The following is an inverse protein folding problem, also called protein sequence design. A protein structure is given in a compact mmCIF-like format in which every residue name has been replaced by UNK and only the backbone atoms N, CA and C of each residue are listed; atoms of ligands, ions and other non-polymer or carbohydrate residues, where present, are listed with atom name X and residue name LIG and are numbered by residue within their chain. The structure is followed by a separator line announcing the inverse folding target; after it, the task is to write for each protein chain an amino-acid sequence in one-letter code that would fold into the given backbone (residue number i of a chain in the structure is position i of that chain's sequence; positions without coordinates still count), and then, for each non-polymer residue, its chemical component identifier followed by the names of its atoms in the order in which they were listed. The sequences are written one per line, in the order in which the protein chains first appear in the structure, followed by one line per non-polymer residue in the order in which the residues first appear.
data_IF_685623056651
#
_entry.id   IF_685623056651
#
_cell.length_a   1.000
_cell.length_b   1.000
_cell.length_c   1.000
_cell.angle_alpha   90.00
_cell.angle_beta   90.00
_cell.angle_gamma   90.00
#
_symmetry.space_group_name_H-M   'P 1'
#
loop_
_entity.id
_entity.type
_entity.pdbx_description
1 polymer ?
#
# COMPACT_ATOMS: atom_id res chain seq x y z
N UNK A 1 -9.69 -56.21 24.18
CA UNK A 1 -8.75 -54.90 24.43
C UNK A 1 -8.70 -54.16 22.92
N UNK A 2 -9.19 -54.17 21.78
CA UNK A 2 -9.33 -53.74 21.20
C UNK A 2 -10.42 -52.29 21.05
N UNK A 3 -11.01 -51.84 21.88
CA UNK A 3 -12.31 -50.95 22.27
C UNK A 3 -11.37 -49.46 22.88
N UNK A 4 -10.08 -49.61 23.68
CA UNK A 4 -9.63 -48.59 24.26
C UNK A 4 -8.43 -47.57 23.89
N UNK A 5 -7.94 -48.16 22.30
CA UNK A 5 -7.09 -47.26 21.33
C UNK A 5 -7.98 -46.56 21.17
N UNK A 6 -9.05 -47.02 20.01
CA UNK A 6 -9.57 -45.58 19.34
C UNK A 6 -10.30 -44.35 19.97
N UNK A 7 -10.05 -44.66 21.67
CA UNK A 7 -10.70 -43.54 21.86
C UNK A 7 -9.47 -42.14 22.11
N UNK A 8 -8.43 -42.90 22.58
CA UNK A 8 -7.43 -42.08 22.60
C UNK A 8 -6.76 -41.19 21.46
N UNK A 9 -6.92 -41.98 20.29
CA UNK A 9 -6.53 -41.61 18.79
C UNK A 9 -7.55 -40.90 18.40
N UNK A 10 -8.87 -40.68 18.61
CA UNK A 10 -9.70 -38.98 18.58
C UNK A 10 -9.23 -37.83 19.37
N UNK A 11 -8.80 -38.48 21.01
CA UNK A 11 -8.19 -37.24 21.14
C UNK A 11 -7.25 -36.66 21.07
N UNK A 12 -6.31 -37.41 20.72
CA UNK A 12 -4.73 -36.84 19.99
C UNK A 12 -5.56 -35.88 18.58
N UNK A 13 -6.63 -36.21 18.35
CA UNK A 13 -6.48 -35.89 16.42
C UNK A 13 -7.45 -34.27 17.10
N UNK A 14 -8.34 -34.37 18.13
CA UNK A 14 -9.01 -33.42 18.88
C UNK A 14 -8.05 -31.66 19.07
N UNK A 15 -6.82 -32.44 19.39
CA UNK A 15 -5.26 -31.47 20.36
C UNK A 15 -4.94 -31.10 19.11
N UNK A 16 -4.47 -32.13 18.34
CA UNK A 16 -3.29 -31.47 16.74
C UNK A 16 -4.78 -30.82 15.93
N UNK A 17 -6.20 -30.61 16.06
CA UNK A 17 -6.26 -29.68 14.98
C UNK A 17 -6.75 -28.39 15.63
N UNK A 18 -6.57 -28.49 16.95
CA UNK A 18 -6.30 -27.18 18.12
C UNK A 18 -5.21 -26.76 17.79
N UNK A 19 -4.32 -27.29 16.82
CA UNK A 19 -3.05 -26.60 16.57
C UNK A 19 -3.27 -25.46 15.10
N UNK A 20 -4.46 -25.50 14.74
CA UNK A 20 -4.34 -24.27 14.14
C UNK A 20 -4.15 -22.69 14.88
N UNK A 21 -2.49 -22.45 14.44
CA UNK A 21 -2.01 -21.43 14.43
C UNK A 21 -3.13 -20.05 14.68
N UNK A 22 -4.09 -19.57 15.29
CA UNK A 22 -4.32 -18.33 15.45
C UNK A 22 -3.21 -17.54 15.50
N UNK A 23 -2.10 -17.32 14.55
CA UNK A 23 -1.62 -16.15 13.88
C UNK A 23 -2.64 -14.77 14.49
N UNK A 24 -2.40 -14.50 15.52
CA UNK A 24 -2.95 -13.79 16.18
C UNK A 24 -2.53 -12.28 15.72
N UNK A 25 -3.16 -11.57 14.71
CA UNK A 25 -3.10 -10.12 14.47
C UNK A 25 -2.22 -9.83 15.72
N UNK A 26 -0.84 -8.88 15.33
CA UNK A 26 -0.40 -8.77 16.47
C UNK A 26 -0.55 -7.15 15.97
N UNK A 27 -1.70 -5.92 16.42
CA UNK A 27 -1.96 -5.09 16.43
C UNK A 27 -0.50 -4.11 17.11
N UNK A 28 -0.47 -3.18 16.76
CA UNK A 28 0.84 -2.32 17.66
C UNK A 28 0.12 -2.00 18.93
N UNK A 29 0.89 -2.09 20.01
CA UNK A 29 0.62 -1.91 21.64
C UNK A 29 0.16 -0.36 21.90
N UNK A 30 -0.69 0.33 21.78
CA UNK A 30 -1.12 1.42 22.11
C UNK A 30 0.46 1.82 23.42
N UNK A 31 0.59 1.43 24.18
CA UNK A 31 1.13 2.23 25.62
C UNK A 31 2.75 1.63 25.27
N UNK A 32 2.82 0.97 24.03
CA UNK A 32 4.40 0.99 23.54
C UNK A 32 4.25 1.89 22.35
N UNK A 33 3.85 2.88 21.85
CA UNK A 33 4.23 3.79 21.12
C UNK A 33 4.44 5.30 21.85
N UNK A 34 5.72 5.39 21.68
CA UNK A 34 6.45 6.82 22.38
C UNK A 34 6.25 7.99 22.03
N UNK A 35 6.45 7.88 20.48
CA UNK A 35 5.74 9.18 19.45
C UNK A 35 5.08 8.54 18.33
N UNK A 36 4.37 9.29 18.23
CA UNK A 36 3.34 9.22 17.34
C UNK A 36 2.79 10.64 16.45
N UNK A 37 3.06 10.99 15.51
CA UNK A 37 3.18 12.52 14.66
C UNK A 37 2.04 12.06 13.37
N UNK A 38 1.17 13.15 13.29
CA UNK A 38 0.74 13.66 11.97
C UNK A 38 1.19 14.52 11.38
N UNK A 39 2.65 14.22 10.27
CA UNK A 39 3.11 15.04 9.30
C UNK A 39 2.15 15.50 8.18
N UNK A 40 2.59 16.98 8.00
CA UNK A 40 1.39 18.56 7.85
C UNK A 40 0.51 18.62 8.56
N UNK A 41 -0.12 17.96 9.16
CA UNK A 41 -1.16 17.95 10.35
C UNK A 41 -0.91 19.43 11.06
N UNK A 42 -2.00 20.55 11.36
CA UNK A 42 -2.61 20.88 12.56
C UNK A 42 -3.04 20.38 13.93
N UNK A 43 -3.42 19.26 13.57
CA UNK A 43 -4.58 18.37 14.63
C UNK A 43 -4.24 17.51 14.84
N UNK A 44 -4.24 16.24 16.06
CA UNK A 44 -3.83 15.12 16.27
C UNK A 44 -5.08 14.45 15.86
N UNK A 45 -4.83 13.08 15.68
CA UNK A 45 -5.90 12.25 15.23
C UNK A 45 -5.45 10.81 16.30
N UNK A 46 -6.63 10.57 16.67
CA UNK A 46 -6.46 9.00 17.34
C UNK A 46 -6.47 7.88 16.14
N UNK A 47 -5.42 7.10 16.64
CA UNK A 47 -5.56 5.65 15.79
C UNK A 47 -6.64 4.65 16.08
N UNK A 48 -7.14 3.73 15.10
CA UNK A 48 -7.96 2.38 15.09
C UNK A 48 -7.02 1.47 16.71
N UNK A 49 -6.06 1.63 16.57
CA UNK A 49 -5.18 0.79 17.97
C UNK A 49 -5.04 1.33 19.41
N UNK A 50 -5.27 2.84 19.20
CA UNK A 50 -6.02 3.67 20.48
C UNK A 50 -5.16 4.71 21.06
N UNK A 51 -3.70 4.63 20.59
CA UNK A 51 -2.63 5.55 20.17
C UNK A 51 -3.05 6.96 19.59
N UNK A 52 -2.47 7.81 19.81
CA UNK A 52 -2.78 9.36 19.21
C UNK A 52 -1.69 9.84 18.83
N UNK A 53 -1.66 10.22 17.26
CA UNK A 53 -1.03 10.48 16.46
C UNK A 53 -1.10 12.44 16.93
N UNK A 54 0.05 12.57 17.33
CA UNK A 54 -0.19 14.60 17.84
C UNK A 54 0.09 14.90 16.36
N UNK A 55 -0.43 16.10 16.62
CA UNK A 55 -0.64 17.39 15.92
C UNK A 55 1.29 17.15 15.33
N UNK A 56 1.11 18.04 14.28
CA UNK A 56 2.83 17.90 13.51
C UNK A 56 3.75 19.09 14.38
N UNK A 57 5.06 17.96 14.44
CA UNK A 57 6.02 18.69 15.56
C UNK A 57 7.64 18.40 15.73
N UNK A 58 8.34 18.88 16.14
CA UNK A 58 9.61 18.76 15.72
C UNK A 58 10.57 18.33 14.94
N UNK A 59 9.49 18.98 13.95
CA UNK A 59 10.48 18.88 12.30
C UNK A 59 11.45 20.23 12.19
N UNK A 60 12.15 20.61 11.65
CA UNK A 60 13.14 21.96 11.04
C UNK A 60 11.93 23.08 10.47
N UNK A 61 12.86 24.34 10.90
CA UNK A 61 12.04 25.14 10.33
C UNK A 61 11.57 25.36 8.82
N UNK A 62 12.91 24.89 7.93
CA UNK A 62 12.67 25.22 6.23
C UNK A 62 12.09 24.11 5.53
N UNK A 63 10.73 23.76 6.29
CA UNK A 63 9.54 22.82 5.95
C UNK A 63 8.12 23.49 5.30
N UNK A 64 7.54 22.64 4.69
CA UNK A 64 6.23 23.08 3.94
C UNK A 64 5.42 22.03 4.08
N UNK A 65 4.34 22.34 4.60
CA UNK A 65 3.06 21.42 4.66
C UNK A 65 1.83 21.46 3.27
N UNK A 66 1.03 20.02 3.43
CA UNK A 66 0.08 19.97 2.33
C UNK A 66 -0.67 19.13 2.82
N UNK A 67 -2.19 20.21 3.06
CA UNK A 67 -3.42 19.29 2.95
C UNK A 67 -4.49 18.98 2.07
N UNK A 68 -4.29 17.69 1.36
CA UNK A 68 -5.52 17.23 0.29
C UNK A 68 -6.77 17.01 1.16
N UNK A 69 -7.31 17.20 2.11
CA UNK A 69 -8.17 17.02 2.35
C UNK A 69 -9.85 18.16 1.64
N UNK A 70 -8.89 19.06 1.09
CA UNK A 70 -10.27 20.25 0.60
C UNK A 70 -9.58 20.41 -0.71
N UNK A 71 -8.93 19.26 -1.80
CA UNK A 71 -8.77 18.94 -2.88
C UNK A 71 -10.32 18.13 -3.40
N UNK A 72 -10.86 19.31 -4.02
CA UNK A 72 -12.19 18.72 -4.96
C UNK A 72 -12.02 17.14 -5.91
N UNK A 73 -10.41 17.69 -6.49
CA UNK A 73 -10.39 16.33 -7.58
C UNK A 73 -10.08 14.83 -6.89
N UNK A 74 -9.75 15.62 -5.32
CA UNK A 74 -9.22 13.87 -4.64
C UNK A 74 -10.54 13.35 -3.57
N UNK A 75 -11.72 13.97 -3.87
CA UNK A 75 -13.08 13.91 -3.11
C UNK A 75 -13.67 12.39 -3.58
N UNK A 76 -13.93 11.65 -2.29
CA UNK A 76 -13.68 10.30 -2.49
C UNK A 76 -12.81 9.23 -2.74
N UNK A 77 -11.91 9.95 -2.65
CA UNK A 77 -10.38 8.96 -3.07
C UNK A 77 -10.51 8.02 -1.96
N UNK A 78 -9.70 6.52 -2.60
CA UNK A 78 -9.65 5.76 -1.53
C UNK A 78 -8.17 5.50 -1.15
N UNK A 79 -7.38 5.58 -0.38
CA UNK A 79 -6.36 5.71 0.08
C UNK A 79 -5.91 4.06 0.11
N UNK A 80 -5.22 3.02 -0.61
CA UNK A 80 -5.41 1.34 -0.88
C UNK A 80 -4.67 1.33 0.48
N UNK A 81 -4.99 -0.34 1.43
CA UNK A 81 -4.09 -0.43 1.88
C UNK A 81 -4.38 0.65 3.09
N UNK A 82 -4.83 1.64 3.51
CA UNK A 82 -4.70 2.58 4.53
C UNK A 82 -6.07 2.10 5.58
N UNK A 83 -5.24 1.55 7.08
CA UNK A 83 -6.52 1.76 7.86
C UNK A 83 -7.29 2.93 8.81
N UNK A 84 -6.20 3.85 8.31
CA UNK A 84 -6.52 5.23 8.34
C UNK A 84 -6.00 6.39 7.60
N UNK A 85 -6.78 6.18 6.44
CA UNK A 85 -6.76 6.87 5.09
C UNK A 85 -6.30 8.70 5.85
N UNK A 86 -7.26 8.94 6.53
CA UNK A 86 -6.84 10.64 6.73
C UNK A 86 -5.38 10.73 7.15
N UNK A 87 -4.28 9.87 7.76
CA UNK A 87 -3.18 10.18 8.22
C UNK A 87 -2.78 10.55 6.87
N UNK A 88 -2.85 10.08 5.71
CA UNK A 88 -2.46 9.85 4.39
C UNK A 88 -2.88 11.57 3.94
N UNK A 89 -3.87 12.21 4.28
CA UNK A 89 -4.36 13.52 3.88
C UNK A 89 -3.51 14.63 3.91
N UNK A 90 -2.29 14.81 4.44
CA UNK A 90 -1.41 15.61 5.15
C UNK A 90 0.02 15.22 5.04
N UNK A 91 1.02 15.88 4.27
CA UNK A 91 2.46 15.83 4.08
C UNK A 91 3.20 16.69 4.66
N UNK A 92 4.27 16.93 4.91
CA UNK A 92 5.07 17.43 5.16
C UNK A 92 6.26 17.07 4.61
N UNK A 93 7.09 17.96 3.47
CA UNK A 93 7.86 18.28 2.42
C UNK A 93 9.17 19.05 2.96
N UNK A 94 10.50 18.97 2.30
CA UNK A 94 11.72 20.11 2.39
C UNK A 94 12.05 20.26 0.62
N UNK A 95 12.10 21.06 0.40
CA UNK A 95 12.53 21.42 -0.68
C UNK A 95 14.26 21.49 -1.14
N UNK A 96 14.71 21.23 0.36
CA UNK A 96 16.07 20.72 0.65
C UNK A 96 15.44 19.43 1.28
N UNK A 97 16.96 18.80 2.07
CA UNK A 97 16.93 17.62 3.24
C UNK A 97 16.30 18.28 4.40
N UNK A 98 15.56 17.37 5.36
CA UNK A 98 14.92 17.99 6.72
C UNK A 98 15.08 16.76 7.67
N UNK A 99 14.90 16.89 8.66
CA UNK A 99 14.42 15.94 9.48
C UNK A 99 13.37 16.16 10.86
N UNK A 100 13.12 15.08 11.85
CA UNK A 100 12.68 15.30 13.06
C UNK A 100 13.40 15.03 14.09
N UNK A 101 13.18 16.15 15.21
CA UNK A 101 14.03 15.67 16.42
C UNK A 101 12.78 15.13 17.53
N UNK A 102 13.17 14.06 18.20
CA UNK A 102 11.83 13.39 18.73
C UNK A 102 12.74 12.45 20.39
N UNK A 103 12.41 12.70 21.12
CA UNK A 103 12.90 12.46 22.60
C UNK A 103 13.16 11.15 22.64
N UNK A 104 14.09 10.57 23.40
CA UNK A 104 14.32 9.11 23.59
C UNK A 104 14.67 8.91 24.95
N UNK A 105 13.47 8.63 25.62
CA UNK A 105 13.87 8.67 27.65
C UNK A 105 14.26 7.39 28.11
N UNK A 106 14.40 6.31 27.22
CA UNK A 106 14.49 4.69 28.03
C UNK A 106 15.57 4.35 26.80
N UNK A 107 16.46 3.57 27.29
CA UNK A 107 17.10 2.99 27.16
C UNK A 107 16.96 1.41 26.49
N UNK A 108 16.17 1.74 25.03
CA UNK A 108 16.21 -0.06 24.81
C UNK A 108 15.77 -0.26 23.34
N UNK A 109 15.34 -1.13 22.54
CA UNK A 109 14.92 -1.22 21.27
C UNK A 109 14.21 -0.62 20.96
N UNK A 110 13.73 -0.01 19.92
CA UNK A 110 12.62 0.84 19.22
C UNK A 110 12.50 -0.06 17.58
N UNK A 111 11.20 0.10 17.28
CA UNK A 111 11.04 0.13 16.08
C UNK A 111 10.74 1.64 15.30
N UNK A 112 10.98 2.06 14.22
CA UNK A 112 10.51 3.14 13.33
C UNK A 112 9.77 3.21 12.35
N UNK A 113 8.33 3.87 12.87
CA UNK A 113 7.46 3.09 11.53
C UNK A 113 7.35 4.62 10.51
N UNK A 114 7.72 4.95 9.20
CA UNK A 114 7.35 5.70 8.64
C UNK A 114 6.26 5.85 7.63
N UNK A 115 5.57 6.40 7.49
CA UNK A 115 3.89 6.53 6.98
C UNK A 115 4.13 7.37 5.46
N UNK A 116 3.91 6.77 4.43
CA UNK A 116 3.97 7.56 3.12
C UNK A 116 2.98 6.80 2.46
N UNK A 117 2.71 7.78 1.48
CA UNK A 117 1.47 7.61 0.36
C UNK A 117 1.68 8.14 -1.02
N UNK A 118 2.11 8.27 -2.29
CA UNK A 118 2.71 8.79 -3.15
C UNK A 118 1.16 9.64 -3.77
N UNK A 119 1.42 10.74 -3.38
CA UNK A 119 -0.51 11.58 -3.67
C UNK A 119 -0.29 12.47 -4.91
N UNK A 120 1.00 12.53 -5.67
CA UNK A 120 1.44 13.95 -6.52
C UNK A 120 1.91 12.77 -8.19
N UNK A 121 3.27 11.97 -8.26
CA UNK A 121 3.69 11.32 -8.82
C UNK A 121 2.64 10.31 -9.54
N UNK A 122 2.97 9.95 -10.74
CA UNK A 122 2.42 9.10 -11.28
C UNK A 122 2.93 7.65 -12.24
N UNK A 123 4.47 7.85 -11.76
CA UNK A 123 5.68 7.08 -12.75
C UNK A 123 6.59 6.95 -11.54
N UNK A 124 7.56 5.79 -11.83
CA UNK A 124 8.70 5.61 -11.01
C UNK A 124 9.98 6.81 -10.92
N UNK A 125 10.69 6.49 -10.24
CA UNK A 125 12.06 7.67 -10.40
C UNK A 125 11.45 9.28 -10.23
N UNK A 126 10.72 9.46 -10.07
CA UNK A 126 10.52 11.46 -10.15
C UNK A 126 10.49 11.84 -8.49
N UNK A 127 10.77 11.24 -7.04
CA UNK A 127 10.36 11.28 -6.29
C UNK A 127 11.74 10.17 -5.80
N UNK A 128 12.64 10.47 -4.93
CA UNK A 128 13.28 9.66 -5.02
C UNK A 128 15.02 10.24 -3.64
N UNK A 129 14.75 9.75 -2.49
CA UNK A 129 15.12 10.49 -0.99
C UNK A 129 15.98 9.25 -0.55
N UNK A 130 16.57 9.61 0.35
CA UNK A 130 17.34 8.64 1.67
C UNK A 130 16.54 9.08 3.13
N UNK A 131 16.59 7.62 3.93
CA UNK A 131 15.98 8.25 5.22
C UNK A 131 17.55 8.00 6.45
N UNK A 132 17.85 8.96 7.08
CA UNK A 132 19.14 8.33 8.41
C UNK A 132 18.02 8.71 9.44
N UNK A 133 19.40 7.93 10.01
CA UNK A 133 19.06 7.98 11.59
C UNK A 133 20.65 8.69 12.00
N UNK A 134 20.75 10.15 12.31
CA UNK A 134 21.86 10.89 12.07
C UNK A 134 22.64 10.86 10.96
N UNK A 135 23.92 10.08 10.86
CA UNK A 135 24.66 10.66 9.80
C UNK A 135 24.57 8.86 8.54
N UNK A 136 23.58 8.33 9.46
CA UNK A 136 23.46 6.82 8.59
C UNK A 136 22.13 6.65 7.78
N UNK A 137 22.28 6.40 6.55
CA UNK A 137 21.37 5.97 5.72
C UNK A 137 20.89 4.82 5.72
N UNK A 138 19.49 4.33 6.72
CA UNK A 138 18.89 3.51 6.87
C UNK A 138 18.19 3.10 6.23
N UNK A 139 17.68 3.92 5.13
CA UNK A 139 16.97 3.36 3.77
C UNK A 139 17.68 4.22 2.51
N UNK A 140 17.62 3.64 1.81
CA UNK A 140 18.57 4.32 0.67
C UNK A 140 17.52 4.37 -0.78
N UNK A 141 17.68 5.05 -1.63
CA UNK A 141 16.96 5.01 -2.81
C UNK A 141 15.53 5.04 -2.79
N UNK A 142 14.71 5.60 -1.64
CA UNK A 142 13.22 5.28 -1.51
C UNK A 142 12.48 6.16 -2.36
N UNK A 143 12.16 4.98 -3.37
CA UNK A 143 11.13 5.71 -3.94
C UNK A 143 9.24 4.97 -3.85
N UNK A 144 8.42 5.98 -3.40
CA UNK A 144 7.65 5.41 -2.90
C UNK A 144 6.50 4.95 -4.13
N UNK A 145 6.52 5.29 -5.07
CA UNK A 145 5.86 5.22 -6.42
C UNK A 145 6.78 3.69 -6.43
N UNK A 146 7.52 3.46 -6.45
CA UNK A 146 8.34 2.22 -7.33
C UNK A 146 7.62 1.30 -6.07
N UNK A 147 7.68 1.46 -4.97
CA UNK A 147 7.63 0.65 -3.89
C UNK A 147 5.89 0.00 -3.88
N UNK A 148 4.63 1.38 -4.02
CA UNK A 148 2.90 1.07 -3.48
C UNK A 148 2.84 1.26 -4.60
N UNK A 149 3.05 1.91 -5.87
CA UNK A 149 2.34 2.99 -6.55
C UNK A 149 1.50 3.98 -5.89
N UNK A 150 0.95 5.20 -6.74
CA UNK A 150 -0.03 6.41 -6.93
C UNK A 150 -1.25 5.86 -5.41
N UNK A 151 -1.62 6.64 -4.55
CA UNK A 151 -2.65 6.35 -3.47
C UNK A 151 -2.85 5.14 -3.00
N UNK A 152 -1.15 4.15 -2.39
CA UNK A 152 -1.36 3.54 -1.65
C UNK A 152 -0.35 3.54 -0.38
N UNK A 153 -1.10 3.26 0.52
CA UNK A 153 -0.52 2.93 2.14
C UNK A 153 0.73 2.57 1.95
N UNK A 154 1.60 2.84 2.20
CA UNK A 154 3.19 2.26 2.67
C UNK A 154 4.06 2.60 3.41
N UNK A 155 4.42 1.51 4.53
CA UNK A 155 4.83 1.74 5.92
C UNK A 155 6.67 1.25 5.34
N UNK A 156 7.36 2.02 6.12
CA UNK A 156 8.58 1.57 6.35
C UNK A 156 8.86 1.33 7.68
N UNK A 157 9.60 0.23 8.29
CA UNK A 157 10.00 -0.46 9.18
C UNK A 157 11.54 -0.26 9.56
N UNK A 158 12.04 0.49 10.64
CA UNK A 158 13.60 0.21 10.47
C UNK A 158 13.71 0.00 12.67
N UNK A 159 14.41 -0.97 12.77
CA UNK A 159 14.57 -1.91 14.03
C UNK A 159 15.79 -0.69 14.51
N UNK A 160 16.21 0.05 15.70
CA UNK A 160 16.92 0.52 16.00
C UNK A 160 17.52 0.18 17.17
N UNK A 161 18.77 0.49 18.05
CA UNK A 161 19.08 0.60 19.59
C UNK A 161 19.19 2.01 20.31
N UNK A 162 18.23 2.56 21.20
CA UNK A 162 18.68 3.62 22.02
C UNK A 162 19.35 3.14 23.08
N UNK A 163 21.72 2.84 23.53
CA UNK A 163 21.79 2.62 24.32
C UNK A 163 23.40 3.23 24.36
N UNK A 164 23.68 3.71 26.24
CA UNK A 164 24.73 4.61 26.35
C UNK A 164 24.68 5.64 25.27
N UNK A 165 23.31 6.58 25.67
CA UNK A 165 22.73 7.54 24.94
C UNK A 165 23.77 7.22 23.51
N UNK A 166 23.68 6.33 22.45
CA UNK A 166 24.00 6.16 21.17
C UNK A 166 22.78 5.41 20.26
N UNK A 167 22.66 5.87 19.09
CA UNK A 167 21.77 5.03 18.22
C UNK A 167 22.75 4.30 17.53
N UNK A 168 22.09 2.70 17.42
CA UNK A 168 22.68 1.73 16.96
C UNK A 168 21.53 1.07 15.76
N UNK A 169 22.23 1.10 14.50
CA UNK A 169 21.45 0.30 13.30
C UNK A 169 22.46 -1.08 12.85
N UNK A 170 21.91 -2.24 12.77
CA UNK A 170 22.63 -2.98 12.19
C UNK A 170 23.83 -3.11 13.15
N UNK A 171 23.53 -3.20 14.31
CA UNK A 171 25.29 -3.21 15.38
C UNK A 171 26.01 -2.03 14.90
N UNK A 172 25.67 -1.12 13.96
CA UNK A 172 26.73 0.04 13.46
C UNK A 172 26.01 1.19 14.66
N UNK A 173 27.16 2.15 15.40
CA UNK A 173 26.67 3.04 15.79
C UNK A 173 26.30 4.24 14.56
N UNK A 174 24.92 5.28 14.70
CA UNK A 174 24.47 5.97 14.21
C UNK A 174 25.47 7.14 14.66
N UNK A 175 25.97 7.89 14.02
CA UNK A 175 26.88 8.90 14.42
C UNK A 175 25.89 10.03 13.94
N UNK A 176 25.79 11.18 15.39
CA UNK A 176 24.96 12.35 15.57
C UNK A 176 22.98 11.00 15.51
N UNK A 177 22.68 10.49 15.70
CA UNK A 177 21.77 9.74 16.30
C UNK A 177 21.15 10.00 17.27
N UNK A 178 21.82 10.63 18.05
CA UNK A 178 21.27 11.64 19.25
C UNK A 178 21.78 12.93 19.19
N UNK A 179 20.95 13.56 19.36
CA UNK A 179 20.85 15.56 19.31
C UNK A 179 20.06 15.93 20.26
N UNK A 180 21.31 16.82 21.62
CA UNK A 180 20.14 17.14 22.83
C UNK A 180 19.32 16.50 23.43
N UNK A 181 19.29 15.30 23.21
CA UNK A 181 18.32 13.94 24.20
C UNK A 181 17.30 13.20 23.22
N UNK A 182 17.38 13.88 21.30
CA UNK A 182 16.36 13.77 20.65
C UNK A 182 16.87 12.61 20.12
N UNK A 183 15.99 11.53 19.41
CA UNK A 183 16.14 11.27 17.98
C UNK A 183 16.92 12.36 17.06
N UNK A 184 17.59 11.82 16.22
CA UNK A 184 17.88 12.66 14.64
C UNK A 184 17.31 11.82 13.67
N UNK A 185 16.28 12.15 13.13
CA UNK A 185 15.52 11.50 11.90
C UNK A 185 15.79 12.51 10.63
N UNK A 186 16.25 12.36 9.18
CA UNK A 186 16.46 13.26 8.37
C UNK A 186 16.22 12.40 6.98
N UNK A 187 15.33 13.03 6.72
CA UNK A 187 15.35 12.34 4.84
C UNK A 187 15.78 13.49 3.99
N UNK A 188 16.58 12.80 3.65
CA UNK A 188 17.93 13.34 2.75
C UNK A 188 17.61 13.63 0.97
N UNK A 189 16.99 14.73 0.59
CA UNK A 189 17.12 14.90 -1.00
C UNK A 189 18.21 14.48 -1.76
N UNK A 190 17.95 14.29 -2.86
CA UNK A 190 18.51 13.34 -3.54
C UNK A 190 18.50 14.40 -4.97
N UNK A 191 18.86 14.32 -6.04
CA UNK A 191 19.08 14.65 -7.20
C UNK A 191 17.62 15.07 -7.76
N UNK A 192 16.62 14.05 -7.78
CA UNK A 192 15.25 14.32 -7.79
C UNK A 192 14.45 15.15 -7.02
N UNK A 193 13.01 14.60 -7.29
CA UNK A 193 11.93 15.57 -6.22
C UNK A 193 12.21 15.45 -4.97
N UNK A 194 11.51 16.45 -3.64
CA UNK A 194 11.25 16.79 -2.55
C UNK A 194 11.10 15.94 -1.50
N UNK A 195 11.99 15.47 -0.88
CA UNK A 195 11.71 14.38 0.23
C UNK A 195 10.14 14.82 1.47
N UNK A 196 9.70 13.96 1.53
CA UNK A 196 8.33 13.68 2.21
C UNK A 196 7.96 13.22 3.14
N UNK A 197 6.84 13.61 3.67
CA UNK A 197 6.59 11.94 5.04
C UNK A 197 5.31 12.83 5.52
N UNK A 198 3.92 11.12 5.38
CA UNK A 198 2.83 11.44 6.36
C UNK A 198 2.89 11.43 7.87
N UNK A 199 3.21 10.21 8.01
CA UNK A 199 3.34 10.40 9.74
C UNK A 199 4.66 9.09 10.27
N UNK A 200 4.97 9.46 11.09
CA UNK A 200 6.14 8.66 12.17
C UNK A 200 5.38 8.08 13.27
N UNK A 201 5.52 7.00 13.38
CA UNK A 201 5.55 6.08 14.76
C UNK A 201 7.26 5.38 15.42
N UNK A 202 7.55 6.12 16.74
CA UNK A 202 8.13 5.56 17.24
C UNK A 202 7.87 4.62 18.13
N UNK A 203 8.20 3.40 17.76
CA UNK A 203 7.23 2.17 18.71
C UNK A 203 8.51 1.56 19.83
N UNK A 204 8.37 1.60 21.20
CA UNK A 204 9.45 0.73 22.36
C UNK A 204 9.27 -0.94 22.20
N UNK A 205 9.89 -1.32 20.86
CA UNK A 205 9.74 -2.89 20.86
C UNK A 205 10.91 -3.13 19.85
N UNK A 206 10.85 -4.23 19.41
CA UNK A 206 11.08 -4.87 18.13
C UNK A 206 10.17 -5.02 17.10
N UNK A 207 11.25 -5.38 15.42
CA UNK A 207 10.47 -5.35 15.03
C UNK A 207 9.31 -6.58 15.01
N UNK A 208 9.10 -7.57 15.20
CA UNK A 208 8.36 -8.48 15.81
C UNK A 208 7.16 -8.43 16.08
N UNK A 209 7.33 -7.33 17.74
CA UNK A 209 6.73 -6.73 18.34
C UNK A 209 5.78 -5.97 17.53
N UNK A 210 5.73 -5.28 16.48
CA UNK A 210 5.32 -4.44 15.87
C UNK A 210 3.61 -4.93 14.81
N UNK A 211 3.20 -4.64 14.06
CA UNK A 211 2.45 -4.86 12.96
C UNK A 211 2.42 -5.31 12.06
N UNK A 212 4.34 -5.42 11.15
CA UNK A 212 4.80 -5.09 10.16
C UNK A 212 3.79 -6.92 9.70
N UNK A 213 4.19 -7.86 10.28
CA UNK A 213 4.11 -9.45 9.68
C UNK A 213 2.40 -9.33 9.90
N UNK A 214 1.53 -8.40 10.28
CA UNK A 214 -0.35 -7.98 10.03
C UNK A 214 -0.31 -7.63 9.44
N UNK A 215 0.42 -6.57 8.44
CA UNK A 215 0.17 -5.79 7.23
C UNK A 215 0.08 -6.48 5.86
N UNK A 216 0.98 -7.53 6.07
CA UNK A 216 0.77 -8.16 4.91
C UNK A 216 -0.81 -8.94 4.54
N UNK A 217 -1.40 -9.68 5.77
CA UNK A 217 -2.36 -10.10 6.26
C UNK A 217 -3.51 -9.56 5.93
N UNK A 218 -3.51 -8.26 6.50
CA UNK A 218 -4.61 -6.96 6.11
C UNK A 218 -4.53 -6.68 4.73
N UNK A 219 -3.29 -6.66 3.78
CA UNK A 219 -3.68 -6.25 2.69
C UNK A 219 -4.34 -7.38 1.56
N UNK A 220 -3.74 -8.69 2.20
CA UNK A 220 -4.87 -9.70 1.64
C UNK A 220 -6.11 -9.65 2.06
N UNK A 221 -7.07 -9.35 3.27
CA UNK A 221 -8.27 -9.05 3.60
C UNK A 221 -8.80 -7.76 2.69
N UNK A 222 -8.33 -6.69 3.08
CA UNK A 222 -8.39 -5.63 2.31
C UNK A 222 -8.85 -5.64 0.94
N UNK A 223 -8.35 -6.95 0.05
CA UNK A 223 -8.55 -6.78 -0.84
C UNK A 223 -9.26 -7.54 -1.37
N UNK A 224 -9.78 -8.68 -0.74
CA UNK A 224 -10.89 -9.76 -0.95
C UNK A 224 -12.07 -8.12 -0.56
N UNK A 225 -11.78 -8.01 0.83
CA UNK A 225 -13.18 -6.78 0.91
C UNK A 225 -13.31 -5.87 -0.19
N UNK A 226 -12.71 -5.48 -0.71
CA UNK A 226 -12.62 -4.34 -1.87
C UNK A 226 -13.29 -5.61 -3.61
N UNK A 227 -12.94 -6.30 -3.38
CA UNK A 227 -13.27 -7.28 -4.90
C UNK A 227 -14.80 -7.71 -4.07
N UNK A 228 -15.52 -8.07 -3.18
CA UNK A 228 -16.73 -8.19 -2.88
C UNK A 228 -17.56 -7.08 -2.69
N UNK A 229 -16.93 -6.16 -2.13
CA UNK A 229 -17.84 -4.54 -2.19
C UNK A 229 -18.14 -3.93 -3.98
N UNK A 230 -16.96 -4.08 -4.58
CA UNK A 230 -17.07 -4.21 -6.30
C UNK A 230 -18.30 -4.93 -6.88
N UNK A 231 -18.49 -6.32 -6.53
CA UNK A 231 -19.16 -7.34 -7.04
C UNK A 231 -20.77 -7.04 -6.47
N UNK A 232 -20.89 -6.52 -5.30
CA UNK A 232 -22.06 -6.21 -4.35
C UNK A 232 -22.44 -4.70 -5.58
N UNK A 233 -21.70 -3.86 -5.52
CA UNK A 233 -22.64 -2.13 -6.33
C UNK A 233 -23.08 -3.13 -8.15
N UNK A 234 -21.83 -3.92 -8.39
CA UNK A 234 -22.32 -4.56 -10.00
C UNK A 234 -23.56 -4.96 -9.92
N UNK A 235 -24.03 -5.78 -8.70
CA UNK A 235 -24.77 -6.43 -9.11
C UNK A 235 -26.23 -5.57 -8.47
N UNK A 236 -26.25 -4.58 -7.32
CA UNK A 236 -27.13 -3.76 -7.31
C UNK A 236 -27.24 -2.84 -8.52
N UNK A 237 -26.22 -2.66 -9.60
CA UNK A 237 -26.81 -1.77 -10.60
C UNK A 237 -27.09 -2.47 -11.69
N UNK A 238 -26.95 -3.55 -11.67
CA UNK A 238 -27.53 -4.33 -12.88
C UNK A 238 -29.28 -4.95 -12.57
N UNK A 239 -29.46 -4.83 -10.64
CA UNK A 239 -30.70 -4.80 -10.63
C UNK A 239 -31.40 -3.73 -11.18
N UNK A 240 -31.24 -2.45 -10.42
CA UNK A 240 -31.31 -1.19 -11.17
C UNK A 240 -31.77 -0.60 -12.75
N UNK A 241 -30.88 -1.37 -13.09
CA UNK A 241 -30.92 -1.26 -14.87
C UNK A 241 -32.05 -2.12 -15.56
N UNK A 242 -32.16 -3.56 -14.60
CA UNK A 242 -33.49 -4.13 -15.38
C UNK A 242 -34.55 -3.98 -14.81
N UNK A 243 -35.07 -3.09 -13.35
CA UNK A 243 -35.93 -2.35 -12.69
C UNK A 243 -36.51 -1.05 -13.90
N UNK A 244 -35.49 -0.20 -14.31
CA UNK A 244 -35.97 0.91 -15.39
C UNK A 244 -36.31 0.30 -16.73
N UNK A 245 -35.13 -0.32 -16.85
CA UNK A 245 -35.82 -1.50 -18.57
C UNK A 245 -37.58 -2.08 -18.44
N UNK A 246 -37.56 -2.77 -17.55
CA UNK A 246 -38.98 -3.26 -17.36
C UNK A 246 -39.98 -2.19 -17.45
N UNK A 247 -39.64 -0.99 -16.11
CA UNK A 247 -40.57 0.46 -16.07
C UNK A 247 -40.45 1.23 -18.17
N UNK A 248 -40.07 1.28 -18.32
CA UNK A 248 -39.59 1.92 -19.70
C UNK A 248 -40.47 0.35 -20.86
N UNK A 249 -40.14 -1.02 -20.45
CA UNK A 249 -41.25 -1.83 -21.26
C UNK A 249 -42.75 -1.89 -21.23
N UNK A 250 -43.32 -1.37 -19.73
CA UNK A 250 -44.61 -1.45 -19.36
C UNK A 250 -45.00 0.02 -20.21
N UNK A 251 -44.07 0.83 -20.05
CA UNK A 251 -44.46 2.24 -21.06
C UNK A 251 -45.03 1.75 -22.20
N UNK A 252 -44.46 1.36 -22.88
CA UNK A 252 -44.17 1.49 -24.39
C UNK A 252 -45.43 0.25 -24.54
N UNK A 253 -45.67 -0.55 -23.60
CA UNK A 253 -46.89 -1.72 -23.85
C UNK A 253 -48.20 -0.91 -23.54
N UNK A 254 -48.15 0.07 -22.66
CA UNK A 254 -49.29 0.75 -22.67
C UNK A 254 -49.76 2.25 -23.52
N UNK A 255 -48.69 2.52 -24.31
CA UNK A 255 -48.95 3.12 -25.61
C UNK A 255 -49.06 2.86 -26.84
N UNK A 256 -49.29 1.69 -26.80
CA UNK A 256 -50.26 0.48 -27.93
C UNK A 256 -51.62 0.82 -28.34
N UNK A 257 -52.17 1.16 -27.02
CA UNK A 257 -53.55 1.99 -26.75
C UNK A 257 -53.74 3.05 -26.58
N UNK A 258 -54.05 4.12 -27.96
CA UNK A 258 -55.04 5.14 -28.29
C UNK A 258 -53.84 6.39 -27.79
N UNK A 259 -53.42 6.85 -29.10
CA UNK A 259 -53.43 8.31 -29.45
C UNK A 259 -52.15 9.59 -28.23
N UNK A 260 -51.26 10.06 -29.30
CA UNK A 260 -50.05 10.82 -28.44
C UNK A 260 -50.95 12.15 -28.03
N UNK A 261 -50.41 12.73 -26.86
CA UNK A 261 -50.18 13.78 -26.67
C UNK A 261 -49.48 14.27 -25.76
N UNK A 262 -47.58 14.82 -25.81
CA UNK A 262 -47.26 15.45 -24.90
C UNK A 262 -46.62 15.62 -23.56
N UNK A 263 -45.82 15.55 -22.80
CA UNK A 263 -44.95 15.97 -22.17
C UNK A 263 -43.90 15.20 -21.98
N UNK A 264 -43.04 15.03 -22.58
CA UNK A 264 -41.36 14.79 -22.31
C UNK A 264 -40.52 16.02 -22.39
N UNK A 265 -40.42 16.55 -20.99
CA UNK A 265 -39.27 17.66 -21.06
C UNK A 265 -37.86 16.69 -21.05
N UNK A 266 -37.35 16.85 -21.96
CA UNK A 266 -35.81 16.68 -22.49
C UNK A 266 -34.45 16.49 -21.25
N UNK A 267 -34.93 15.70 -20.36
CA UNK A 267 -33.70 16.07 -19.41
C UNK A 267 -33.15 15.31 -20.00
N UNK A 268 -32.03 16.38 -20.70
CA UNK A 268 -30.14 15.76 -21.60
C UNK A 268 -29.65 15.07 -19.87
N UNK A 269 -29.60 13.96 -20.28
CA UNK A 269 -28.25 13.30 -19.08
C UNK A 269 -27.06 14.29 -19.55
N UNK A 270 -26.71 14.20 -19.43
CA UNK A 270 -24.82 14.95 -19.42
C UNK A 270 -24.34 13.72 -18.78
N UNK A 271 -23.95 12.97 -20.16
CA UNK A 271 -23.00 12.20 -19.53
C UNK A 271 -22.10 12.70 -19.19
N UNK A 272 -21.28 13.23 -18.22
CA UNK A 272 -20.43 13.54 -17.72
C UNK A 272 -19.31 12.29 -17.51
N UNK A 273 -18.92 11.44 -18.90
CA UNK A 273 -17.80 10.52 -18.86
C UNK A 273 -16.80 11.78 -18.50
N UNK A 274 -15.84 11.84 -17.60
CA UNK A 274 -14.69 12.03 -17.70
C UNK A 274 -14.13 11.05 -18.14
N UNK A 275 -13.71 10.92 -19.66
CA UNK A 275 -12.67 10.23 -20.40
C UNK A 275 -11.07 10.09 -19.51
N UNK A 276 -10.92 9.36 -18.13
CA UNK A 276 -9.90 9.03 -18.31
C UNK A 276 -9.69 8.03 -19.51
N UNK A 277 -8.50 8.40 -20.26
CA UNK A 277 -7.55 7.89 -21.11
C UNK A 277 -7.53 6.33 -19.85
N UNK A 278 -7.60 5.03 -20.48
CA UNK A 278 -7.06 4.07 -19.38
C UNK A 278 -7.78 2.98 -20.59
N UNK A 279 -6.65 2.05 -21.51
CA UNK A 279 -6.67 1.23 -22.30
C UNK A 279 -7.53 -0.03 -21.63
N UNK A 280 -8.27 -0.74 -22.02
CA UNK A 280 -9.13 -1.80 -22.14
C UNK A 280 -7.91 -2.77 -22.36
N UNK A 281 -7.22 -3.45 -21.73
CA UNK A 281 -6.23 -4.68 -22.24
C UNK A 281 -7.47 -5.35 -22.94
N UNK A 282 -7.77 -5.66 -24.23
CA UNK A 282 -8.14 -6.60 -25.03
C UNK A 282 -8.20 -7.99 -24.45
N UNK A 283 -9.08 -8.50 -24.93
CA UNK A 283 -8.95 -10.40 -24.29
C UNK A 283 -7.89 -11.13 -25.33
N UNK A 284 -7.49 -11.87 -24.66
CA UNK A 284 -6.17 -12.77 -25.24
C UNK A 284 -6.33 -12.96 -27.07
N UNK A 285 -7.51 -13.08 -27.13
CA UNK A 285 -7.88 -13.64 -28.49
C UNK A 285 -8.20 -12.37 -29.68
N UNK A 286 -8.10 -11.02 -29.10
CA UNK A 286 -8.47 -9.72 -30.03
C UNK A 286 -6.35 -9.12 -30.03
N UNK A 287 -5.83 -9.36 -28.89
CA UNK A 287 -4.42 -8.89 -28.99
C UNK A 287 -3.90 -9.55 -29.96
N UNK A 288 -4.02 -10.63 -30.31
CA UNK A 288 -3.25 -11.55 -31.77
C UNK A 288 -3.72 -11.26 -33.01
N UNK A 289 -4.89 -10.84 -32.94
CA UNK A 289 -5.21 -10.41 -34.70
C UNK A 289 -4.70 -8.90 -34.85
N UNK A 290 -3.86 -8.18 -33.90
CA UNK A 290 -3.03 -6.79 -33.92
C UNK A 290 -2.05 -6.95 -34.63
N UNK A 291 -1.64 -5.84 -35.59
CA UNK A 291 0.00 -5.72 -36.24
C UNK A 291 0.79 -6.34 -34.73
N UNK A 292 0.18 -5.71 -34.05
CA UNK A 292 1.83 -5.79 -32.55
C UNK A 292 1.60 -7.15 -31.72
N UNK A 293 0.45 -7.30 -31.91
CA UNK A 293 0.61 -9.35 -31.25
C UNK A 293 0.62 -10.13 -32.23
N UNK A 294 0.82 -9.67 -33.77
CA UNK A 294 1.59 -10.80 -35.03
C UNK A 294 2.55 -10.69 -34.26
N UNK A 295 3.88 -9.40 -34.18
CA UNK A 295 5.02 -9.31 -33.88
C UNK A 295 5.57 -10.10 -32.96
N UNK A 296 4.73 -10.07 -31.67
CA UNK A 296 4.58 -10.57 -30.37
C UNK A 296 4.88 -12.00 -30.57
N UNK A 297 3.81 -12.51 -31.18
CA UNK A 297 3.99 -14.06 -31.41
C UNK A 297 5.43 -14.70 -32.47
N UNK A 298 6.03 -14.16 -34.10
CA UNK A 298 6.86 -14.24 -34.28
C UNK A 298 7.83 -13.97 -33.56
N UNK A 299 8.26 -13.25 -32.46
CA UNK A 299 9.12 -13.61 -31.42
C UNK A 299 9.19 -14.50 -30.47
N UNK A 300 8.26 -14.88 -30.46
CA UNK A 300 8.08 -15.96 -29.31
C UNK A 300 8.52 -17.57 -29.97
N UNK A 301 8.02 -17.75 -31.49
CA UNK A 301 8.50 -19.05 -32.40
C UNK A 301 9.99 -18.37 -32.74
N UNK A 302 10.52 -17.32 -32.77
CA UNK A 302 12.06 -17.27 -32.91
C UNK A 302 12.77 -17.74 -31.68
N UNK A 303 12.58 -17.34 -30.37
CA UNK A 303 13.07 -17.66 -29.02
C UNK A 303 13.03 -19.08 -28.56
N UNK A 304 11.81 -19.75 -28.98
CA UNK A 304 11.52 -21.05 -28.68
C UNK A 304 12.53 -21.87 -29.49
N UNK A 305 12.88 -21.43 -30.72
CA UNK A 305 13.62 -22.46 -32.03
C UNK A 305 15.13 -22.07 -31.47
N UNK A 306 15.69 -20.86 -30.69
CA UNK A 306 17.14 -20.75 -30.01
C UNK A 306 17.34 -21.51 -29.24
N UNK A 307 16.30 -21.88 -28.21
CA UNK A 307 16.42 -22.43 -26.95
C UNK A 307 16.33 -24.00 -27.50
N UNK A 308 15.17 -24.58 -28.37
CA UNK A 308 15.53 -26.46 -28.84
C UNK A 308 16.93 -26.72 -29.69
N UNK A 309 17.56 -25.02 -30.23
CA UNK A 309 18.80 -25.80 -30.89
C UNK A 309 19.82 -25.71 -30.00
N UNK A 310 20.03 -24.59 -28.85
CA UNK A 310 21.15 -25.03 -27.80
C UNK A 310 20.74 -26.12 -27.01
N UNK A 311 19.34 -26.65 -26.56
CA UNK A 311 19.45 -27.88 -25.90
C UNK A 311 19.66 -29.39 -26.99
N UNK A 312 19.82 -29.09 -27.83
CA UNK A 312 19.92 -30.29 -29.15
C UNK A 312 21.74 -30.11 -29.43
N UNK A 313 22.40 -29.12 -29.14
CA UNK A 313 23.56 -28.85 -28.95
C UNK A 313 24.54 -29.01 -28.11
N UNK A 314 24.48 -29.25 -26.94
CA UNK A 314 25.12 -29.54 -25.53
C UNK A 314 25.22 -31.05 -25.56
N UNK A 315 24.12 -31.64 -26.58
CA UNK A 315 24.45 -33.42 -25.96
C UNK A 315 25.67 -33.72 -26.67
N UNK A 316 26.39 -33.12 -27.42
CA UNK A 316 27.73 -33.88 -28.11
C UNK A 316 28.98 -33.45 -27.71
N UNK A 317 29.33 -33.09 -26.85
CA UNK A 317 30.82 -32.86 -26.47
C UNK A 317 31.52 -33.69 -25.14
N UNK A 318 31.28 -34.60 -24.96
CA UNK A 318 31.84 -35.83 -23.98
C UNK A 318 31.93 -37.01 -24.39
N UNK A 319 32.92 -37.03 -25.36
CA UNK A 319 34.12 -38.60 -25.22
C UNK A 319 34.64 -38.92 -26.62
N UNK A 320 35.91 -38.40 -26.31
CA UNK A 320 36.84 -39.24 -27.28
C UNK A 320 38.28 -38.57 -27.19
N UNK A 321 39.36 -39.07 -26.45
CA UNK A 321 39.77 -40.25 -26.40
C UNK A 321 41.55 -40.15 -26.23
N UNK A 322 41.82 -40.90 -24.80
CA UNK A 322 43.04 -40.99 -24.48
C UNK A 322 44.11 -39.99 -24.01
#
# INVERSE_FOLDING_TARGET
MMMNSQKNLFFISLIVIAGLSIISARPLVAKKVVHAINAGSHMAKRSVEGFVYTRDQGYDEDTNAVDYSDDENLKGLVIKYAKEPTIYMTERHGYNSFGYQLALDIEQTYTLILKFCEMYFDKPGRRVFHVKLGDTRVITNLDIFAKAGRFVAHDEYVEFKYQNGKIYYKNQVCNNGIVDGKLNISFEKTQNDNPFIHGIVVYAGSLDQTDFEDLHNFKAQWERNYANEARKKADQLNKLKEQKLKKQEKIIVRNDHTDIEEDFEDIEIKEEVKQEQGRTVPPLKEMLMTPLGIVCMIGFFFTSFVLISSAFFEGNNVKKEQ
#
